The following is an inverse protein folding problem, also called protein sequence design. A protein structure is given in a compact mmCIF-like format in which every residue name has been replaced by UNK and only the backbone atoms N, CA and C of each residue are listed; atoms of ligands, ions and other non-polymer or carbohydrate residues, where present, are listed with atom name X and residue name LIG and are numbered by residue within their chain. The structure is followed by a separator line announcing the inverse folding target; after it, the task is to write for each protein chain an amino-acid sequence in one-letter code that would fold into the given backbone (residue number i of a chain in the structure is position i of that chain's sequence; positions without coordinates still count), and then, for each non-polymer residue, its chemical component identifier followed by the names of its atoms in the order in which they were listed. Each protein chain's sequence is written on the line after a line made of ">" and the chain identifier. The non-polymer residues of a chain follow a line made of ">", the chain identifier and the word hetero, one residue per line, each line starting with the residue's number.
data_IF_221060411608
#
_entry.id   IF_221060411608
#
_cell.length_a   1.000
_cell.length_b   1.000
_cell.length_c   1.000
_cell.angle_alpha   90.00
_cell.angle_beta   90.00
_cell.angle_gamma   90.00
#
_symmetry.space_group_name_H-M   'P 1'
#
loop_
_entity.id
_entity.type
_entity.pdbx_description
1 polymer ?
#
# COMPACT_ATOMS: atom_id res chain seq x y z
N UNK A 1 -6.81 33.86 -51.94
CA UNK A 1 -6.21 35.39 -51.25
C UNK A 1 -6.39 35.61 -50.07
N UNK A 2 -6.19 34.43 -49.33
CA UNK A 2 -6.57 34.72 -47.53
C UNK A 2 -5.48 34.32 -46.62
N UNK A 3 -3.95 34.37 -46.83
CA UNK A 3 -2.83 34.28 -45.93
C UNK A 3 -1.94 35.18 -45.78
N UNK A 4 -2.06 36.46 -46.40
CA UNK A 4 -1.16 37.54 -45.83
C UNK A 4 -1.46 38.05 -44.86
N UNK A 5 -2.64 38.27 -44.19
CA UNK A 5 -2.72 39.08 -42.69
C UNK A 5 -2.53 38.49 -41.36
N UNK A 6 -2.47 37.00 -41.19
CA UNK A 6 -2.05 36.75 -40.23
C UNK A 6 -0.83 36.03 -39.66
N UNK A 7 0.44 36.20 -40.58
CA UNK A 7 1.57 36.28 -40.62
C UNK A 7 2.27 38.03 -39.76
N UNK A 8 1.23 39.11 -40.33
CA UNK A 8 2.06 40.50 -39.77
C UNK A 8 0.73 40.79 -38.06
N UNK A 9 0.16 39.34 -37.87
CA UNK A 9 -0.38 40.04 -36.90
C UNK A 9 0.92 39.12 -35.66
N UNK A 10 0.85 37.74 -36.02
CA UNK A 10 2.22 37.24 -35.58
C UNK A 10 3.55 38.05 -35.27
N UNK A 11 3.80 38.41 -36.13
CA UNK A 11 5.19 39.20 -36.14
C UNK A 11 5.25 40.38 -34.88
N UNK A 12 3.95 41.69 -34.98
CA UNK A 12 4.03 42.46 -33.99
C UNK A 12 3.37 41.84 -32.87
N UNK A 13 3.01 40.79 -32.24
CA UNK A 13 3.05 40.08 -30.79
C UNK A 13 4.03 39.78 -30.97
N UNK A 14 4.65 39.33 -31.24
CA UNK A 14 6.71 39.04 -31.05
C UNK A 14 7.29 40.19 -30.87
N UNK A 15 7.16 41.38 -31.30
CA UNK A 15 8.07 42.72 -30.80
C UNK A 15 7.84 43.12 -29.39
N UNK A 16 6.65 42.90 -29.11
CA UNK A 16 6.28 43.82 -27.76
C UNK A 16 6.55 42.85 -26.49
N UNK A 17 7.01 41.53 -26.78
CA UNK A 17 7.40 40.69 -25.83
C UNK A 17 8.92 40.90 -25.26
N UNK A 18 9.55 41.44 -25.86
CA UNK A 18 11.25 41.42 -25.67
C UNK A 18 11.62 43.03 -25.12
N UNK A 19 10.62 43.78 -25.20
CA UNK A 19 11.16 44.98 -24.27
C UNK A 19 10.46 45.27 -23.04
N UNK A 20 10.49 44.54 -22.45
CA UNK A 20 10.07 44.46 -20.63
C UNK A 20 10.90 44.11 -19.69
N UNK A 21 11.95 44.94 -19.46
CA UNK A 21 13.13 44.51 -18.27
C UNK A 21 13.91 45.88 -18.06
N UNK A 22 13.38 47.14 -17.69
CA UNK A 22 13.85 48.51 -17.52
C UNK A 22 13.51 48.90 -15.66
N UNK A 23 14.05 48.28 -15.08
CA UNK A 23 14.35 49.27 -13.73
C UNK A 23 12.75 49.85 -12.97
N UNK A 24 12.70 49.03 -11.95
CA UNK A 24 11.64 49.81 -11.29
C UNK A 24 12.71 50.01 -10.20
N UNK A 25 12.34 50.78 -9.31
CA UNK A 25 12.83 51.57 -8.22
C UNK A 25 12.69 51.44 -6.82
N UNK A 26 12.89 49.98 -6.22
CA UNK A 26 12.37 49.43 -4.58
C UNK A 26 12.78 50.24 -4.35
N UNK A 27 12.12 51.23 -3.35
CA UNK A 27 12.21 52.16 -1.80
C UNK A 27 12.92 50.77 -0.86
N UNK A 28 14.04 51.25 -0.46
CA UNK A 28 14.82 50.85 0.59
C UNK A 28 13.58 50.71 2.00
N UNK A 29 13.05 49.12 2.23
CA UNK A 29 12.77 49.32 3.44
C UNK A 29 13.33 48.42 4.22
N UNK A 30 13.78 49.43 5.86
CA UNK A 30 14.23 48.66 6.60
C UNK A 30 13.95 47.15 7.21
N UNK A 31 14.57 46.30 7.36
CA UNK A 31 14.10 44.88 7.88
C UNK A 31 13.96 45.02 9.35
N UNK A 32 12.63 44.15 9.47
CA UNK A 32 11.62 43.79 10.82
C UNK A 32 13.15 43.49 11.89
N UNK A 33 13.27 43.85 13.06
CA UNK A 33 13.88 43.41 13.63
C UNK A 33 13.29 42.25 14.26
N UNK A 34 13.82 41.09 14.18
CA UNK A 34 13.06 39.70 15.00
C UNK A 34 13.89 39.58 16.17
N UNK A 35 12.59 39.38 16.74
CA UNK A 35 12.92 39.06 18.23
C UNK A 35 13.88 37.73 18.70
N UNK A 36 15.33 37.80 19.20
CA UNK A 36 16.16 37.03 19.35
C UNK A 36 15.29 35.78 20.04
N UNK A 37 14.96 34.22 19.87
CA UNK A 37 14.52 33.02 20.63
C UNK A 37 14.75 32.99 22.14
N UNK A 38 14.55 33.46 22.81
CA UNK A 38 14.89 33.14 24.32
C UNK A 38 14.61 32.03 24.84
N UNK A 39 16.52 30.98 25.32
CA UNK A 39 16.38 29.51 25.40
C UNK A 39 15.42 29.34 26.58
N UNK A 40 14.42 28.21 25.58
CA UNK A 40 13.39 27.65 26.32
C UNK A 40 14.01 26.26 27.11
N UNK A 41 14.18 26.36 28.43
CA UNK A 41 14.31 25.40 29.25
C UNK A 41 13.81 23.96 29.43
N UNK A 42 14.78 23.24 28.03
CA UNK A 42 14.14 21.60 27.98
C UNK A 42 14.07 20.68 28.94
N UNK A 43 12.83 20.40 28.83
CA UNK A 43 12.43 19.33 30.27
C UNK A 43 13.41 17.79 29.78
N UNK A 44 14.12 17.66 31.22
CA UNK A 44 15.31 16.67 30.77
C UNK A 44 14.34 15.08 30.02
N UNK A 45 14.92 14.26 29.65
CA UNK A 45 14.12 13.10 29.48
C UNK A 45 13.66 12.25 30.57
N UNK A 46 12.70 11.74 30.73
CA UNK A 46 12.68 10.97 31.73
C UNK A 46 12.18 9.32 31.34
N UNK A 47 13.55 8.77 31.97
CA UNK A 47 13.70 7.42 31.62
C UNK A 47 12.67 6.73 32.33
N UNK A 48 11.74 6.00 31.58
CA UNK A 48 10.99 5.44 31.80
C UNK A 48 11.23 3.86 31.98
N UNK A 49 11.31 3.02 32.83
CA UNK A 49 11.96 1.88 33.23
C UNK A 49 10.40 0.67 32.80
N UNK A 50 10.79 0.02 31.29
CA UNK A 50 10.22 -0.71 31.11
C UNK A 50 9.66 -1.82 32.41
N UNK A 51 8.98 -2.78 32.34
CA UNK A 51 9.05 -4.12 33.34
C UNK A 51 9.44 -5.00 32.33
N UNK A 52 10.53 -5.94 32.97
CA UNK A 52 11.30 -6.97 33.02
C UNK A 52 9.79 -8.17 31.74
N UNK A 53 10.27 -8.63 30.67
CA UNK A 53 9.27 -9.70 30.22
C UNK A 53 9.24 -10.80 31.30
N UNK A 54 8.01 -11.24 31.49
CA UNK A 54 7.48 -12.40 32.11
C UNK A 54 7.45 -13.39 31.11
N UNK A 55 8.60 -14.58 31.63
CA UNK A 55 8.38 -15.38 30.34
C UNK A 55 7.06 -15.70 30.12
N UNK A 56 7.05 -15.95 28.76
CA UNK A 56 5.64 -16.38 28.24
C UNK A 56 6.01 -17.74 28.01
N UNK A 57 4.81 -18.76 28.27
CA UNK A 57 5.03 -20.26 27.61
C UNK A 57 5.05 -20.56 26.54
N UNK A 58 6.22 -20.99 26.02
CA UNK A 58 6.63 -21.25 24.56
C UNK A 58 4.97 -22.27 24.27
N UNK A 59 4.61 -21.61 23.15
CA UNK A 59 3.56 -22.15 22.34
C UNK A 59 4.08 -23.56 21.59
N UNK A 60 5.37 -24.43 21.67
CA UNK A 60 5.67 -24.85 20.96
C UNK A 60 6.25 -26.45 21.53
N UNK A 61 5.49 -25.90 22.84
CA UNK A 61 6.03 -27.66 23.92
C UNK A 61 5.59 -28.47 22.99
N UNK A 62 5.81 -29.25 21.84
CA UNK A 62 4.98 -30.48 21.59
C UNK A 62 4.88 -31.51 22.17
N UNK A 63 3.89 -32.19 22.60
CA UNK A 63 3.72 -33.51 23.41
C UNK A 63 4.18 -34.60 22.47
N UNK A 64 5.44 -34.87 22.58
CA UNK A 64 6.51 -36.16 22.24
C UNK A 64 6.00 -37.16 23.01
N UNK A 65 4.76 -38.02 22.47
CA UNK A 65 4.51 -38.93 23.09
C UNK A 65 6.20 -40.21 23.04
N UNK A 66 6.57 -40.61 23.81
CA UNK A 66 7.80 -41.66 23.82
C UNK A 66 7.51 -42.91 23.33
N UNK A 67 8.63 -42.96 22.56
CA UNK A 67 8.67 -44.46 21.42
C UNK A 67 8.06 -45.37 21.51
N UNK A 68 6.76 -45.94 20.98
CA UNK A 68 6.09 -47.03 20.88
C UNK A 68 7.54 -48.42 20.80
N UNK A 69 7.56 -49.11 21.82
CA UNK A 69 8.23 -50.43 21.48
C UNK A 69 7.60 -51.25 20.47
N UNK A 70 8.26 -51.66 19.94
CA UNK A 70 8.42 -52.86 18.56
C UNK A 70 8.42 -54.26 18.95
N UNK A 71 7.70 -54.87 18.68
CA UNK A 71 7.60 -56.32 18.86
C UNK A 71 8.98 -57.47 17.52
N UNK A 72 9.42 -57.81 18.48
CA UNK A 72 10.59 -58.87 17.96
C UNK A 72 9.75 -59.60 16.98
N UNK A 73 10.42 -59.72 14.88
CA UNK A 73 10.27 -60.42 13.87
C UNK A 73 10.09 -61.84 14.23
N UNK A 74 8.68 -62.07 13.26
CA UNK A 74 8.61 -63.52 12.71
C UNK A 74 8.29 -63.18 11.29
N UNK A 75 8.63 -64.71 10.93
CA UNK A 75 8.57 -64.78 9.23
C UNK A 75 8.80 -63.31 7.85
N UNK A 76 9.33 -64.06 6.78
CA UNK A 76 9.44 -62.77 5.45
C UNK A 76 7.47 -63.90 4.10
N UNK A 77 6.94 -63.00 4.62
CA UNK A 77 5.96 -63.00 3.86
C UNK A 77 5.50 -61.49 2.87
N UNK A 78 6.08 -61.79 1.46
CA UNK A 78 5.58 -61.03 0.76
C UNK A 78 4.97 -59.48 1.55
N UNK A 79 6.06 -58.53 1.07
CA UNK A 79 5.72 -57.14 1.00
C UNK A 79 4.63 -56.58 0.79
N UNK A 80 3.92 -56.02 0.45
CA UNK A 80 2.84 -54.92 0.21
C UNK A 80 3.17 -53.67 0.02
N UNK A 81 3.76 -53.02 -1.39
CA UNK A 81 4.34 -52.07 -1.29
C UNK A 81 2.90 -50.72 -0.74
N UNK A 82 3.25 -50.35 0.66
CA UNK A 82 3.00 -49.17 1.25
C UNK A 82 3.04 -47.99 0.02
N UNK A 83 2.44 -47.69 -1.04
CA UNK A 83 2.64 -46.22 -0.98
C UNK A 83 1.91 -45.53 0.08
N UNK A 84 2.58 -44.45 0.30
CA UNK A 84 2.47 -43.30 1.44
C UNK A 84 1.13 -42.47 0.98
N UNK A 85 0.07 -42.23 1.51
CA UNK A 85 -1.08 -41.93 1.55
C UNK A 85 -0.95 -40.46 2.00
N UNK A 86 -0.40 -39.40 1.28
CA UNK A 86 -0.08 -38.00 1.28
C UNK A 86 -1.66 -37.76 2.27
N UNK A 87 -1.79 -37.72 3.44
CA UNK A 87 -2.80 -36.93 4.41
C UNK A 87 -2.35 -35.47 4.41
N UNK A 88 -3.23 -35.03 3.66
CA UNK A 88 -2.93 -33.39 3.58
C UNK A 88 -3.53 -32.93 4.93
N UNK A 89 -2.53 -32.41 5.69
CA UNK A 89 -3.23 -31.73 6.85
C UNK A 89 -4.18 -30.46 6.40
N UNK A 90 -5.18 -30.08 7.09
CA UNK A 90 -5.60 -28.54 6.97
C UNK A 90 -5.00 -27.68 7.60
N UNK A 91 -4.46 -26.72 6.66
CA UNK A 91 -3.58 -25.42 6.83
C UNK A 91 -4.09 -24.45 7.87
N UNK A 92 -3.70 -24.29 8.91
CA UNK A 92 -4.58 -23.16 9.75
C UNK A 92 -5.05 -22.00 9.10
N UNK A 93 -6.55 -21.95 9.40
CA UNK A 93 -7.13 -20.73 8.58
C UNK A 93 -7.16 -19.22 9.68
N UNK A 94 -6.15 -18.53 9.53
CA UNK A 94 -6.62 -17.28 10.27
C UNK A 94 -7.35 -16.80 10.78
N UNK A 95 -8.57 -16.60 11.52
CA UNK A 95 -9.29 -16.10 11.61
C UNK A 95 -9.21 -14.42 11.88
N UNK A 96 -8.92 -13.59 10.73
CA UNK A 96 -8.93 -12.07 10.97
C UNK A 96 -10.15 -11.57 11.97
N UNK A 97 -9.67 -10.47 12.87
CA UNK A 97 -10.40 -10.20 13.92
C UNK A 97 -11.44 -9.15 12.90
N UNK A 98 -12.53 -8.54 13.40
CA UNK A 98 -13.26 -7.35 12.39
C UNK A 98 -12.64 -6.07 13.40
N UNK A 99 -12.32 -5.37 11.80
CA UNK A 99 -11.63 -4.03 12.82
C UNK A 99 -12.68 -2.88 13.22
N UNK A 100 -12.03 -2.90 14.10
CA UNK A 100 -12.63 -1.87 15.18
C UNK A 100 -12.52 -0.36 14.33
N UNK A 101 -13.65 0.46 13.68
CA UNK A 101 -13.70 1.67 12.84
C UNK A 101 -12.50 2.85 13.83
N UNK A 102 -12.19 2.71 14.91
CA UNK A 102 -11.15 3.54 15.49
C UNK A 102 -9.59 3.56 15.19
N UNK A 103 -9.86 2.43 14.28
CA UNK A 103 -8.07 2.33 13.73
C UNK A 103 -8.11 3.17 12.77
N UNK A 104 -8.86 4.82 12.84
CA UNK A 104 -8.40 5.46 11.67
C UNK A 104 -7.13 6.03 11.93
N UNK A 105 -5.92 5.92 11.16
CA UNK A 105 -4.69 6.89 11.12
C UNK A 105 -5.62 8.40 10.89
N UNK A 106 -4.86 8.98 12.01
CA UNK A 106 -5.48 10.47 12.36
C UNK A 106 -5.13 11.54 11.43
N UNK A 107 -6.60 11.35 10.01
CA UNK A 107 -6.98 12.35 9.21
C UNK A 107 -8.08 12.19 8.62
N UNK A 108 -8.54 13.41 8.10
CA UNK A 108 -9.98 13.46 8.06
C UNK A 108 -9.96 12.43 6.84
N UNK A 109 -11.38 12.20 7.33
CA UNK A 109 -11.85 11.04 5.46
C UNK A 109 -12.39 11.93 4.50
N UNK A 110 -11.92 12.45 3.42
CA UNK A 110 -12.13 13.02 2.20
C UNK A 110 -12.28 12.25 1.32
N UNK A 111 -12.34 10.78 1.27
CA UNK A 111 -12.69 9.50 0.31
C UNK A 111 -14.22 9.20 0.87
N UNK A 112 -14.76 9.87 -0.29
CA UNK A 112 -16.71 9.22 -0.48
C UNK A 112 -16.67 8.07 -0.68
N UNK A 113 -16.46 7.48 -1.90
CA UNK A 113 -16.35 6.17 -2.40
C UNK A 113 -15.13 5.62 -2.65
N UNK A 114 -14.50 4.54 -3.00
CA UNK A 114 -13.18 3.70 -3.19
C UNK A 114 -13.99 2.24 -3.76
N UNK A 115 -13.97 2.21 -5.11
CA UNK A 115 -14.09 0.93 -6.08
C UNK A 115 -13.24 0.42 -6.67
N UNK A 116 -13.14 -0.77 -6.85
CA UNK A 116 -12.59 -1.75 -7.50
C UNK A 116 -13.02 -2.58 -8.45
N UNK A 117 -12.25 -2.89 -9.61
CA UNK A 117 -12.57 -3.92 -10.94
C UNK A 117 -12.56 -5.52 -10.51
N UNK A 118 -12.40 -5.73 -9.61
CA UNK A 118 -11.91 -7.39 -8.77
C UNK A 118 -11.49 -7.41 -7.45
N UNK A 119 -11.58 -8.63 -7.12
CA UNK A 119 -11.20 -8.82 -5.94
C UNK A 119 -10.60 -9.61 -5.28
N UNK A 120 -9.95 -10.53 -6.77
CA UNK A 120 -8.55 -11.16 -6.21
C UNK A 120 -7.72 -11.14 -8.31
N UNK A 121 -6.46 -11.02 -7.71
CA UNK A 121 -5.12 -11.29 -8.94
C UNK A 121 -4.33 -11.97 -8.72
N UNK A 122 -4.17 -12.92 -10.32
CA UNK A 122 -3.92 -14.23 -10.35
C UNK A 122 -2.61 -14.33 -10.67
N UNK A 123 -1.96 -15.05 -10.76
CA UNK A 123 -0.11 -15.02 -10.75
C UNK A 123 0.35 -16.50 -10.96
N UNK A 124 1.13 -16.64 -12.21
CA UNK A 124 1.37 -18.16 -12.70
C UNK A 124 0.78 -17.97 -14.05
N UNK A 125 1.59 -19.05 -14.84
CA UNK A 125 0.80 -19.57 -15.96
C UNK A 125 -0.04 -20.16 -16.59
N UNK A 126 -0.39 -21.02 -15.27
CA UNK A 126 -1.05 -22.49 -15.51
C UNK A 126 -2.22 -22.22 -15.40
N UNK A 127 -3.08 -21.23 -15.18
CA UNK A 127 -4.56 -20.52 -15.10
C UNK A 127 -4.77 -18.93 -15.71
N UNK A 128 -6.39 -19.30 -15.80
CA UNK A 128 -6.64 -17.78 -16.12
C UNK A 128 -7.43 -16.43 -14.70
N UNK A 129 -7.34 -16.09 -14.91
CA UNK A 129 -7.64 -14.35 -14.00
C UNK A 129 -7.49 -13.12 -14.59
N UNK A 130 -7.76 -12.39 -13.07
CA UNK A 130 -7.82 -10.80 -13.62
C UNK A 130 -5.89 -10.72 -13.30
N UNK A 131 -5.05 -10.19 -14.06
CA UNK A 131 -3.94 -9.48 -13.60
C UNK A 131 -4.04 -8.39 -13.44
N UNK A 132 -4.64 -7.52 -13.33
CA UNK A 132 -4.87 -5.87 -13.08
C UNK A 132 -5.78 -5.80 -12.41
N UNK A 133 -5.99 -4.43 -11.09
CA UNK A 133 -7.15 -4.20 -10.51
C UNK A 133 -6.91 -2.53 -10.72
N UNK A 134 -8.22 -2.51 -11.53
CA UNK A 134 -8.66 -0.90 -11.82
C UNK A 134 -9.38 -0.40 -10.10
N UNK A 135 -8.38 0.78 -9.38
CA UNK A 135 -8.83 1.49 -8.62
C UNK A 135 -9.32 2.56 -8.91
N UNK A 136 -10.92 3.00 -8.51
CA UNK A 136 -11.57 4.32 -8.28
C UNK A 136 -11.92 5.24 -7.39
N UNK A 137 -11.39 6.21 -7.11
CA UNK A 137 -11.75 7.17 -5.58
C UNK A 137 -12.57 8.34 -6.09
N UNK A 138 -14.13 8.40 -5.39
CA UNK A 138 -14.21 9.80 -5.57
C UNK A 138 -13.59 10.73 -3.92
N UNK A 139 -13.34 11.83 -4.65
CA UNK A 139 -12.80 12.67 -3.45
C UNK A 139 -13.54 13.85 -3.21
N UNK A 140 -13.86 13.85 -2.04
CA UNK A 140 -14.31 15.74 -2.18
C UNK A 140 -13.52 16.73 -2.14
N UNK A 141 -13.72 17.89 -2.75
CA UNK A 141 -12.80 18.84 -2.83
C UNK A 141 -12.35 19.36 -1.48
N UNK A 142 -11.22 19.24 -1.75
CA UNK A 142 -10.35 19.73 -0.60
C UNK A 142 -9.42 21.17 -1.07
N UNK A 143 -8.92 22.14 -0.43
CA UNK A 143 -8.51 23.14 -0.98
C UNK A 143 -7.24 22.63 -0.78
N UNK A 144 -5.90 23.37 -2.17
CA UNK A 144 -4.43 22.58 -2.21
C UNK A 144 -4.61 21.16 -2.62
N UNK A 145 -5.81 20.47 -2.89
CA UNK A 145 -5.73 19.08 -3.18
C UNK A 145 -5.06 18.74 -4.71
N UNK A 146 -4.04 18.30 -4.44
CA UNK A 146 -3.29 17.82 -6.01
C UNK A 146 -2.81 16.47 -6.27
N UNK A 147 -2.80 15.60 -5.71
CA UNK A 147 -2.31 14.05 -5.56
C UNK A 147 -3.28 13.18 -4.79
N UNK A 148 -3.42 12.37 -5.53
CA UNK A 148 -3.97 11.02 -5.31
C UNK A 148 -3.43 9.99 -5.17
N UNK A 149 -2.97 9.27 -4.10
CA UNK A 149 -1.54 7.78 -3.97
C UNK A 149 -2.21 7.37 -3.80
N UNK A 150 -2.02 6.10 -4.30
CA UNK A 150 -2.50 4.59 -4.11
C UNK A 150 -1.43 3.83 -3.29
N UNK A 151 -1.36 3.67 -1.36
CA UNK A 151 -0.12 2.84 -1.46
C UNK A 151 -0.69 1.02 -1.41
N UNK A 152 0.07 0.58 -1.44
CA UNK A 152 0.03 -1.14 -1.44
C UNK A 152 1.07 -1.63 -1.11
N UNK A 153 0.57 -3.02 0.04
CA UNK A 153 1.37 -3.46 0.46
C UNK A 153 0.77 -5.23 0.18
N UNK A 154 1.84 -6.52 0.24
CA UNK A 154 1.27 -7.79 0.59
C UNK A 154 1.08 -7.81 2.24
N UNK A 155 0.47 -8.62 2.12
CA UNK A 155 0.75 -9.79 3.37
C UNK A 155 0.09 -11.21 3.07
N UNK A 156 1.04 -11.99 3.42
CA UNK A 156 0.60 -13.87 3.31
C UNK A 156 -0.36 -13.72 4.28
N UNK A 157 -1.47 -14.65 3.41
CA UNK A 157 -2.62 -14.69 4.53
C UNK A 157 -2.57 -15.83 5.74
N UNK A 158 -1.45 -16.84 5.55
CA UNK A 158 -1.07 -17.76 6.62
C UNK A 158 -0.04 -17.72 7.56
N UNK A 159 0.75 -16.98 7.28
CA UNK A 159 1.98 -16.54 8.19
C UNK A 159 2.15 -15.17 8.75
N UNK A 160 1.25 -14.53 8.10
CA UNK A 160 0.96 -13.30 8.30
C UNK A 160 2.04 -11.71 8.40
N UNK A 161 2.95 -12.72 7.58
CA UNK A 161 4.79 -11.69 6.88
C UNK A 161 3.59 -10.84 5.79
N UNK A 162 4.64 -9.45 5.97
CA UNK A 162 3.86 -8.66 5.01
C UNK A 162 5.18 -8.22 4.31
N UNK A 163 5.03 -7.33 3.20
CA UNK A 163 5.93 -6.59 2.09
C UNK A 163 5.91 -4.85 2.94
N UNK A 164 6.98 -3.96 2.73
CA UNK A 164 6.72 -3.09 3.10
C UNK A 164 5.84 -2.16 2.35
N UNK A 165 5.38 -0.89 2.60
CA UNK A 165 4.44 -0.51 1.84
C UNK A 165 5.33 0.42 0.49
N UNK A 166 4.40 0.18 -0.55
CA UNK A 166 5.21 0.63 -1.62
C UNK A 166 4.77 2.12 -1.88
N UNK A 167 6.23 2.65 -2.53
CA UNK A 167 6.24 4.25 -2.54
C UNK A 167 5.18 5.21 -3.08
N UNK A 168 4.14 4.50 -2.98
CA UNK A 168 2.85 5.58 -3.62
C UNK A 168 2.51 5.42 -5.19
N UNK A 169 1.49 4.84 -5.67
CA UNK A 169 1.11 5.55 -7.29
C UNK A 169 -0.04 6.40 -7.34
N UNK A 170 0.62 7.55 -8.09
CA UNK A 170 -0.15 9.00 -8.76
C UNK A 170 -1.12 8.33 -9.29
N UNK A 171 -2.28 8.73 -8.91
CA UNK A 171 -3.69 7.94 -9.68
C UNK A 171 -3.91 9.35 -10.46
N UNK A 172 -4.77 8.90 -11.76
CA UNK A 172 -5.10 9.90 -12.41
C UNK A 172 -6.81 10.81 -12.34
N UNK A 173 -6.37 12.05 -12.32
CA UNK A 173 -7.92 12.59 -12.47
C UNK A 173 -8.20 12.50 -13.33
N UNK A 174 -10.02 13.12 -13.62
CA UNK A 174 -10.93 13.50 -14.52
C UNK A 174 -11.35 14.80 -14.59
N UNK A 175 -10.72 15.63 -13.91
CA UNK A 175 -11.30 17.03 -13.28
C UNK A 175 -12.79 17.20 -12.78
N UNK A 176 -13.24 15.84 -12.02
CA UNK A 176 -14.44 16.09 -11.12
C UNK A 176 -14.38 15.32 -9.94
N UNK A 177 -13.22 15.36 -9.56
CA UNK A 177 -12.81 14.94 -7.96
C UNK A 177 -12.65 13.36 -8.12
N UNK A 178 -12.81 12.86 -8.96
CA UNK A 178 -12.78 11.13 -9.57
C UNK A 178 -11.31 11.01 -9.96
N UNK A 179 -10.54 9.93 -9.15
CA UNK A 179 -9.41 9.47 -9.46
C UNK A 179 -9.38 7.92 -9.70
N UNK A 180 -8.79 7.92 -10.33
CA UNK A 180 -8.69 6.47 -10.93
C UNK A 180 -6.66 5.47 -11.48
N UNK A 181 -6.70 4.52 -10.78
CA UNK A 181 -4.90 3.91 -11.37
C UNK A 181 -5.38 2.45 -11.55
N UNK A 182 -5.03 1.98 -12.39
CA UNK A 182 -4.58 0.15 -12.95
C UNK A 182 -3.64 0.07 -12.39
N UNK A 183 -3.44 -0.90 -11.47
CA UNK A 183 -2.23 -1.68 -10.78
C UNK A 183 -2.39 -2.71 -11.41
N UNK A 184 -1.06 -3.01 -12.31
CA UNK A 184 -0.80 -4.06 -13.02
C UNK A 184 -0.14 -5.06 -11.75
N UNK A 185 0.25 -6.16 -11.67
CA UNK A 185 0.77 -7.52 -10.92
C UNK A 185 2.28 -7.13 -10.71
N UNK A 186 2.85 -6.99 -11.70
CA UNK A 186 3.83 -6.99 -12.40
C UNK A 186 4.39 -5.41 -11.67
N UNK A 187 3.90 -5.07 -11.21
CA UNK A 187 4.21 -3.06 -10.48
C UNK A 187 3.98 -3.81 -8.81
N UNK A 188 3.53 -4.55 -8.18
CA UNK A 188 3.80 -5.11 -7.32
C UNK A 188 4.64 -5.52 -7.08
N UNK A 189 5.75 -4.65 -6.02
CA UNK A 189 7.18 -5.79 -5.34
C UNK A 189 7.28 -6.98 -4.51
N UNK A 190 7.63 -8.17 -5.34
CA UNK A 190 7.55 -9.45 -4.28
C UNK A 190 6.61 -10.06 -4.25
N UNK A 191 5.54 -9.94 -5.28
CA UNK A 191 4.35 -10.88 -5.00
C UNK A 191 4.15 -12.62 -5.79
N UNK A 192 5.65 -12.26 -6.24
CA UNK A 192 5.90 -13.96 -6.59
C UNK A 192 6.33 -14.63 -5.07
N UNK A 193 6.86 -13.95 -4.26
CA UNK A 193 7.18 -14.86 -3.04
C UNK A 193 5.82 -15.05 -2.15
N UNK A 194 4.52 -14.99 -2.45
CA UNK A 194 3.76 -15.23 -1.67
C UNK A 194 2.75 -16.41 -3.08
N UNK A 195 2.36 -17.46 -2.48
CA UNK A 195 1.38 -18.20 -2.83
C UNK A 195 -0.06 -17.75 -2.61
N UNK A 196 -0.18 -17.29 -1.74
CA UNK A 196 -1.61 -16.61 -1.54
C UNK A 196 -1.38 -15.80 0.00
N UNK A 197 -1.83 -14.04 -1.08
CA UNK A 197 -1.80 -13.07 -0.42
C UNK A 197 -2.76 -12.08 -0.31
N UNK A 198 -3.23 -11.34 0.98
CA UNK A 198 -4.12 -10.01 0.84
C UNK A 198 -3.15 -9.26 -0.23
N UNK A 199 -3.84 -8.62 -0.99
CA UNK A 199 -3.11 -7.17 -1.04
C UNK A 199 -3.91 -5.54 -0.64
N UNK A 200 -2.79 -5.58 0.31
CA UNK A 200 -3.66 -4.42 1.35
C UNK A 200 -3.50 -3.15 0.77
N UNK A 201 -4.41 -2.21 0.60
CA UNK A 201 -3.68 -0.66 0.23
C UNK A 201 -4.65 0.16 0.67
N UNK A 202 -4.15 1.52 0.98
CA UNK A 202 -4.43 2.75 1.42
C UNK A 202 -4.52 3.97 0.11
N UNK A 203 -5.42 4.64 0.08
CA UNK A 203 -5.29 6.08 -0.70
C UNK A 203 -5.05 7.15 -0.19
N UNK A 204 -4.02 8.10 -0.53
CA UNK A 204 -3.52 9.39 0.47
C UNK A 204 -3.45 10.54 -0.37
N UNK A 205 -4.28 11.27 0.08
CA UNK A 205 -4.59 12.74 -0.95
C UNK A 205 -3.77 14.06 -0.09
N UNK A 206 -2.92 14.11 -1.14
CA UNK A 206 -1.69 15.15 -0.98
C UNK A 206 -1.71 16.64 -1.60
N UNK A 207 -1.05 17.28 -1.21
CA UNK A 207 -0.91 18.78 -1.64
C UNK A 207 0.47 18.49 -2.71
N UNK A 208 1.02 19.64 -3.47
CA UNK A 208 2.23 19.64 -4.23
C UNK A 208 3.01 19.40 -3.20
N UNK A 209 3.53 19.60 -2.13
CA UNK A 209 4.61 19.63 -1.10
C UNK A 209 4.34 18.11 -0.83
N UNK A 210 3.70 17.64 -0.92
CA UNK A 210 3.54 15.55 -0.18
C UNK A 210 2.65 15.93 0.95
N UNK A 211 2.23 17.47 1.37
CA UNK A 211 1.03 17.22 2.80
C UNK A 211 0.33 16.42 2.64
N UNK A 212 0.18 15.82 3.42
CA UNK A 212 -1.01 14.60 3.67
C UNK A 212 -2.31 15.19 3.73
N UNK A 213 -3.20 15.49 3.44
CA UNK A 213 -4.99 16.01 3.85
C UNK A 213 -6.19 15.49 4.04
N UNK A 214 -5.92 13.70 3.79
CA UNK A 214 -6.61 12.81 4.21
C UNK A 214 -6.04 11.41 3.59
N UNK A 215 -6.55 10.32 4.27
CA UNK A 215 -6.22 9.07 4.15
C UNK A 215 -7.21 8.22 3.97
N UNK A 216 -7.38 6.90 3.68
CA UNK A 216 -8.56 6.39 3.23
C UNK A 216 -8.15 4.91 4.74
N UNK A 217 -9.22 4.98 5.24
CA UNK A 217 -9.27 3.26 6.10
C UNK A 217 -8.35 2.44 4.83
N UNK A 218 -7.63 1.33 5.90
CA UNK A 218 -6.70 0.69 4.96
C UNK A 218 -7.58 -0.99 4.65
N UNK A 219 -7.46 -1.19 3.46
CA UNK A 219 -8.14 -2.11 3.24
C UNK A 219 -7.15 -3.61 3.37
N UNK A 220 -7.22 -4.48 3.95
CA UNK A 220 -6.60 -5.40 4.50
C UNK A 220 -6.77 -6.82 3.89
N UNK A 221 -7.69 -6.68 3.55
CA UNK A 221 -8.67 -8.41 3.42
C UNK A 221 -9.28 -8.63 1.93
N UNK A 222 -9.77 -7.47 1.30
CA UNK A 222 -10.79 -7.83 0.46
C UNK A 222 -10.24 -8.33 -0.99
N UNK A 223 -8.92 -7.77 -1.10
CA UNK A 223 -8.53 -8.15 -2.51
C UNK A 223 -7.09 -9.35 -1.96
N UNK A 224 -6.97 -10.39 -3.02
CA UNK A 224 -6.34 -11.45 -3.17
C UNK A 224 -5.57 -11.33 -4.21
N UNK A 225 -4.33 -11.81 -3.97
CA UNK A 225 -3.08 -12.26 -4.90
C UNK A 225 -2.90 -13.60 -4.80
N UNK A 226 -3.60 -14.37 -5.70
CA UNK A 226 -3.02 -16.07 -5.59
C UNK A 226 -2.50 -16.34 -6.77
N UNK A 227 -1.68 -17.37 -6.51
CA UNK A 227 -0.78 -18.09 -7.61
C UNK A 227 -1.51 -19.24 -7.93
N UNK A 228 -1.36 -19.50 -9.35
CA UNK A 228 -2.36 -21.08 -9.68
C UNK A 228 -2.11 -21.93 -9.06
N UNK A 229 -1.00 -22.49 -8.60
CA UNK A 229 -1.10 -23.75 -8.14
C UNK A 229 -1.95 -23.89 -6.73
N UNK A 230 -2.53 -22.84 -5.92
CA UNK A 230 -3.42 -22.84 -5.08
C UNK A 230 -4.63 -22.52 -5.46
N UNK A 231 -5.09 -22.43 -6.52
CA UNK A 231 -6.49 -22.40 -7.20
C UNK A 231 -6.91 -23.83 -7.67
N UNK A 232 -6.11 -24.72 -8.05
CA UNK A 232 -5.89 -26.12 -8.12
C UNK A 232 -5.57 -27.03 -7.79
N UNK A 233 -5.13 -27.18 -6.27
CA UNK A 233 -4.64 -27.80 -5.32
C UNK A 233 -4.13 -29.29 -5.61
#
# INVERSE_FOLDING_TARGET
>A
MRNSTMKKIVILLLAVAIGGCDAIPFPNFPPPVSPSPQPTNTPAPTVTRFPSPTPTRDPFSLNTQAPTETPAATDPSIRPSRTPTVTRTPRPTITLETLDPSLYTPSPNIFQFVQRSTNQLVWGYTCDGDRSIMFTATVTPVRRLKYVLLFVRLQDKYSGRGTEWGAGAIMKDNDQGKYFYRLHLDQIEGYENFEDAWLQYQLVASTVGLTVLGRSVVDRTSVSVTHCNSLYP
#
